data_IF_393804438298
#
_entry.id   IF_393804438298
#
_cell.length_a   1.000
_cell.length_b   1.000
_cell.length_c   1.000
_cell.angle_alpha   90.00
_cell.angle_beta   90.00
_cell.angle_gamma   90.00
#
_symmetry.space_group_name_H-M   'P 1'
#
loop_
_entity.id
_entity.type
_entity.pdbx_description
1 polymer ?
#
# COMPACT_ATOMS: atom_id res chain seq x y z
N UNK A 1 -36.88 -15.37 41.65
CA UNK A 1 -36.13 -14.23 41.56
C UNK A 1 -34.58 -14.70 41.19
N UNK A 2 -33.88 -15.42 42.45
CA UNK A 2 -32.30 -15.80 42.21
C UNK A 2 -31.99 -16.20 41.25
N UNK A 3 -32.38 -17.33 40.45
CA UNK A 3 -32.19 -17.57 38.76
C UNK A 3 -32.04 -16.88 37.75
N UNK A 4 -32.84 -15.92 37.76
CA UNK A 4 -32.62 -15.21 37.00
C UNK A 4 -31.55 -13.95 37.02
N UNK A 5 -31.80 -13.68 38.21
CA UNK A 5 -30.38 -13.01 38.43
C UNK A 5 -29.00 -13.64 38.29
N UNK A 6 -28.85 -14.70 38.62
CA UNK A 6 -27.33 -15.44 38.28
C UNK A 6 -27.87 -15.43 36.64
N UNK A 7 -28.97 -15.81 35.76
CA UNK A 7 -28.43 -15.87 34.18
C UNK A 7 -28.41 -14.91 33.69
N UNK A 8 -28.96 -13.62 34.18
CA UNK A 8 -28.16 -12.09 33.67
C UNK A 8 -26.87 -11.95 34.27
N UNK A 9 -25.99 -12.65 35.21
CA UNK A 9 -24.73 -12.48 35.48
C UNK A 9 -24.30 -13.28 34.52
N UNK A 10 -24.02 -14.06 34.42
CA UNK A 10 -23.75 -15.46 33.23
C UNK A 10 -23.73 -15.00 31.87
N UNK A 11 -24.60 -14.07 31.59
CA UNK A 11 -24.80 -13.75 30.07
C UNK A 11 -23.97 -12.77 30.17
N UNK A 12 -23.74 -11.43 30.88
CA UNK A 12 -22.94 -10.70 30.80
C UNK A 12 -21.14 -11.09 31.02
N UNK A 13 -21.13 -11.69 31.99
CA UNK A 13 -19.90 -12.22 32.11
C UNK A 13 -19.31 -13.05 30.86
N UNK A 14 -20.18 -13.61 30.10
CA UNK A 14 -20.08 -14.31 28.67
C UNK A 14 -19.76 -13.54 27.78
N UNK A 15 -20.61 -12.16 27.67
CA UNK A 15 -20.62 -11.08 26.20
C UNK A 15 -18.82 -10.62 26.80
N UNK A 16 -18.88 -10.08 28.08
CA UNK A 16 -17.94 -9.48 28.16
C UNK A 16 -16.24 -10.66 28.36
N UNK A 17 -16.36 -11.69 28.03
CA UNK A 17 -14.97 -12.26 27.95
C UNK A 17 -15.34 -12.68 25.91
N UNK A 18 -16.78 -12.85 25.22
CA UNK A 18 -16.44 -12.29 24.00
C UNK A 18 -15.96 -11.70 23.31
N UNK A 19 -16.32 -10.12 24.01
CA UNK A 19 -15.92 -9.29 23.28
C UNK A 19 -14.13 -8.72 23.78
N UNK A 20 -13.64 -9.32 24.83
CA UNK A 20 -12.22 -9.18 25.04
C UNK A 20 -11.58 -9.75 24.15
N UNK A 21 -11.84 -11.42 24.02
CA UNK A 21 -11.24 -12.05 23.09
C UNK A 21 -11.55 -11.65 21.73
N UNK A 22 -12.30 -11.25 20.91
CA UNK A 22 -12.56 -10.36 19.87
C UNK A 22 -11.47 -9.29 19.79
N UNK A 23 -11.22 -8.48 20.44
CA UNK A 23 -10.26 -7.51 20.48
C UNK A 23 -9.12 -8.16 20.70
N UNK A 24 -8.74 -9.01 21.42
CA UNK A 24 -7.47 -9.96 21.69
C UNK A 24 -7.08 -10.05 20.26
N UNK A 25 -7.93 -10.97 19.60
CA UNK A 25 -7.62 -11.59 17.86
C UNK A 25 -7.50 -10.51 17.30
N UNK A 26 -8.07 -9.35 17.13
CA UNK A 26 -8.23 -8.51 16.65
C UNK A 26 -6.64 -7.89 16.67
N UNK A 27 -6.33 -7.49 17.72
CA UNK A 27 -5.20 -7.07 18.07
C UNK A 27 -3.75 -8.15 17.43
N UNK A 28 -4.01 -9.45 17.96
CA UNK A 28 -2.72 -10.30 17.15
C UNK A 28 -2.64 -10.64 15.84
N UNK A 29 -4.17 -10.22 14.75
CA UNK A 29 -4.45 -10.23 13.59
C UNK A 29 -3.22 -9.10 12.85
N UNK A 30 -3.59 -7.62 13.42
CA UNK A 30 -2.88 -6.83 13.14
C UNK A 30 -1.44 -6.73 13.41
N UNK A 31 -0.79 -7.45 14.10
CA UNK A 31 0.51 -7.93 15.20
C UNK A 31 1.49 -8.43 14.10
N UNK A 32 0.55 -9.72 13.37
CA UNK A 32 1.36 -10.72 12.92
C UNK A 32 1.30 -10.02 11.62
N UNK A 33 0.13 -9.48 11.17
CA UNK A 33 0.19 -8.43 9.55
C UNK A 33 1.13 -7.89 9.65
N UNK A 34 1.09 -7.00 10.77
CA UNK A 34 2.54 -5.97 10.65
C UNK A 34 3.69 -6.49 10.50
N UNK A 35 4.10 -8.13 11.07
CA UNK A 35 5.00 -8.97 11.16
C UNK A 35 5.69 -9.44 10.25
N UNK A 36 4.75 -9.83 9.47
CA UNK A 36 4.43 -10.65 8.01
C UNK A 36 4.64 -9.30 7.02
N UNK A 37 4.26 -8.44 6.86
CA UNK A 37 5.06 -7.14 5.90
C UNK A 37 6.67 -6.72 6.52
N UNK A 38 6.70 -6.98 7.57
CA UNK A 38 8.02 -6.42 7.84
C UNK A 38 9.10 -7.53 7.95
N UNK A 39 8.93 -8.75 7.67
CA UNK A 39 9.67 -9.90 6.91
C UNK A 39 9.27 -9.87 5.43
N UNK A 40 8.32 -9.48 4.78
CA UNK A 40 8.41 -9.65 3.47
C UNK A 40 9.51 -8.41 3.22
N UNK A 41 9.14 -7.18 3.61
CA UNK A 41 10.29 -6.34 3.26
C UNK A 41 11.98 -6.70 3.93
N UNK A 42 12.24 -7.21 4.51
CA UNK A 42 13.48 -7.90 5.18
C UNK A 42 13.94 -8.73 4.11
N UNK A 43 12.84 -9.43 3.53
CA UNK A 43 13.29 -10.67 2.87
C UNK A 43 13.46 -9.74 1.35
N UNK A 44 12.85 -9.13 0.71
CA UNK A 44 12.91 -8.36 -0.75
C UNK A 44 14.41 -7.28 -0.71
N UNK A 45 14.55 -6.42 0.30
CA UNK A 45 15.97 -5.92 1.06
C UNK A 45 17.25 -6.52 0.49
N UNK A 46 17.11 -7.69 1.22
CA UNK A 46 17.90 -8.99 1.58
C UNK A 46 18.37 -9.63 0.04
N UNK A 47 17.43 -9.96 -0.64
CA UNK A 47 17.18 -10.42 -1.99
C UNK A 47 17.68 -9.18 -2.76
N UNK A 48 17.34 -8.00 -3.05
CA UNK A 48 17.81 -6.95 -3.69
C UNK A 48 19.53 -6.31 -3.53
N UNK A 49 19.46 -6.67 -2.08
CA UNK A 49 21.49 -6.76 -1.57
C UNK A 49 22.33 -7.70 -2.36
N UNK A 50 21.42 -9.06 -2.52
CA UNK A 50 22.33 -10.37 -3.48
C UNK A 50 22.44 -9.64 -4.64
N UNK A 51 21.37 -9.47 -5.65
CA UNK A 51 21.35 -8.97 -6.94
C UNK A 51 22.47 -8.47 -7.46
N UNK A 52 22.41 -7.05 -6.48
CA UNK A 52 23.70 -6.01 -6.69
C UNK A 52 24.78 -6.32 -6.41
N UNK A 53 25.31 -7.34 -5.54
CA UNK A 53 26.50 -7.47 -5.12
C UNK A 53 27.05 -8.59 -6.76
N UNK A 54 25.76 -9.67 -6.77
CA UNK A 54 26.27 -10.51 -7.96
C UNK A 54 26.10 -10.26 -9.27
N UNK A 55 25.60 -8.83 -9.49
CA UNK A 55 25.51 -7.86 -10.51
C UNK A 55 27.16 -6.97 -10.55
N UNK A 56 27.72 -6.36 -9.79
CA UNK A 56 28.59 -6.04 -10.04
C UNK A 56 30.24 -6.81 -10.08
N UNK A 57 30.02 -7.89 -9.19
CA UNK A 57 31.10 -8.78 -9.67
C UNK A 57 31.07 -9.45 -11.10
N UNK A 58 29.89 -9.34 -11.51
CA UNK A 58 29.49 -10.33 -12.98
C UNK A 58 30.22 -9.12 -14.05
N UNK A 59 29.89 -7.58 -14.16
CA UNK A 59 30.12 -6.39 -14.85
C UNK A 59 31.25 -5.84 -14.42
N UNK A 60 32.41 -5.71 -14.97
CA UNK A 60 33.69 -4.80 -14.37
C UNK A 60 33.39 -4.22 -14.57
N UNK A 61 33.32 -2.58 -13.61
CA UNK A 61 33.47 -1.15 -13.73
C UNK A 61 31.89 -0.60 -13.58
N UNK A 62 30.81 -1.58 -12.96
CA UNK A 62 29.70 -0.98 -13.17
C UNK A 62 29.55 -0.93 -11.26
N UNK A 63 28.84 0.29 -10.72
CA UNK A 63 28.84 0.51 -9.41
C UNK A 63 27.39 0.43 -8.97
N UNK A 64 27.47 -0.10 -7.37
CA UNK A 64 25.93 0.04 -6.92
C UNK A 64 25.21 0.82 -7.49
N UNK A 65 25.40 1.92 -7.24
CA UNK A 65 24.41 2.77 -7.77
C UNK A 65 23.70 2.85 -9.35
N UNK A 66 24.42 2.98 -10.45
CA UNK A 66 24.14 2.22 -11.85
C UNK A 66 23.16 1.34 -11.58
N UNK A 67 23.62 -0.08 -10.89
CA UNK A 67 22.38 -0.82 -11.11
C UNK A 67 21.20 -0.48 -9.44
N UNK A 68 21.23 0.07 -8.82
CA UNK A 68 19.97 0.70 -8.67
C UNK A 68 19.30 1.97 -9.43
N UNK A 69 20.21 2.50 -10.21
CA UNK A 69 19.60 3.31 -11.02
C UNK A 69 18.71 2.69 -11.83
N UNK A 70 19.21 1.60 -12.61
CA UNK A 70 18.77 0.20 -13.39
C UNK A 70 17.66 0.06 -12.93
N UNK A 71 17.46 -0.36 -12.03
CA UNK A 71 16.50 -1.04 -11.06
C UNK A 71 14.89 -0.43 -11.14
N UNK A 72 15.50 0.90 -10.57
CA UNK A 72 13.99 1.78 -10.51
C UNK A 72 13.35 2.05 -11.59
N UNK A 73 14.30 2.47 -12.97
CA UNK A 73 13.83 2.37 -14.29
C UNK A 73 13.05 1.52 -14.51
N UNK A 74 13.45 -0.09 -14.37
CA UNK A 74 12.64 -0.89 -14.62
C UNK A 74 10.87 -1.04 -13.94
N UNK A 75 11.00 -1.16 -12.50
CA UNK A 75 10.21 -0.69 -11.52
C UNK A 75 9.11 -0.10 -11.58
N UNK A 76 9.49 1.41 -12.11
CA UNK A 76 8.61 2.71 -12.76
C UNK A 76 8.17 2.46 -13.89
N UNK A 77 8.74 1.46 -15.14
CA UNK A 77 7.75 1.10 -16.08
C UNK A 77 7.00 -0.30 -15.91
N UNK A 78 7.00 -1.23 -14.94
CA UNK A 78 6.45 -2.23 -14.22
C UNK A 78 5.44 -1.96 -13.45
N UNK A 79 5.64 -0.37 -12.86
CA UNK A 79 4.48 -0.22 -11.98
C UNK A 79 3.43 0.42 -13.58
N UNK A 80 3.79 1.59 -14.17
CA UNK A 80 3.16 1.91 -15.00
C UNK A 80 2.05 0.52 -16.30
N UNK A 81 3.08 -0.52 -16.35
CA UNK A 81 2.41 -1.67 -17.20
C UNK A 81 1.33 -2.04 -16.13
N UNK A 82 1.86 -2.63 -14.88
CA UNK A 82 0.75 -3.10 -14.00
C UNK A 82 -0.57 -1.76 -13.61
N UNK A 83 -0.52 -1.00 -13.79
CA UNK A 83 -1.77 0.15 -13.74
C UNK A 83 -2.39 -0.04 -14.91
N UNK A 84 -1.85 0.29 -16.23
CA UNK A 84 -2.46 -0.25 -17.66
C UNK A 84 -2.88 -1.23 -17.67
N UNK A 85 -2.53 -2.33 -17.05
CA UNK A 85 -2.78 -4.09 -17.57
C UNK A 85 -4.60 -4.10 -16.88
N UNK A 86 -4.88 -3.32 -15.09
CA UNK A 86 -6.16 -3.17 -14.48
C UNK A 86 -7.25 -2.43 -15.89
N UNK A 87 -8.03 -3.12 -16.25
CA UNK A 87 -9.05 -3.29 -17.13
C UNK A 87 -10.01 -2.30 -16.98
N UNK A 88 -10.28 -1.52 -15.62
CA UNK A 88 -11.16 -0.74 -15.40
C UNK A 88 -10.27 0.55 -14.40
N UNK A 89 -9.06 0.97 -13.95
CA UNK A 89 -8.57 2.07 -13.22
C UNK A 89 -8.47 3.21 -14.35
N UNK A 90 -8.77 4.21 -13.96
CA UNK A 90 -8.89 5.43 -14.41
C UNK A 90 -7.59 5.82 -13.98
N UNK A 91 -6.38 6.01 -14.49
CA UNK A 91 -5.12 6.80 -13.53
C UNK A 91 -4.92 8.04 -13.89
N UNK A 92 -5.02 8.83 -13.29
CA UNK A 92 -4.76 10.28 -13.76
C UNK A 92 -2.62 10.68 -13.34
N UNK A 93 -2.24 10.38 -14.11
CA UNK A 93 -0.84 10.86 -13.90
C UNK A 93 -0.59 12.53 -13.48
N UNK A 94 -0.51 12.61 -12.13
CA UNK A 94 0.05 13.87 -11.56
C UNK A 94 1.22 14.60 -11.50
N UNK A 95 1.99 15.07 -12.67
CA UNK A 95 3.08 15.17 -12.50
C UNK A 95 3.86 16.01 -11.06
N UNK A 96 4.27 16.06 -10.42
CA UNK A 96 4.77 16.02 -9.10
C UNK A 96 6.29 17.55 -9.60
N UNK A 97 6.19 18.34 -10.18
CA UNK A 97 7.35 19.49 -10.00
C UNK A 97 6.57 20.94 -9.43
N UNK A 98 7.28 21.29 -9.24
CA UNK A 98 6.61 22.58 -8.20
C UNK A 98 5.88 23.74 -9.04
N UNK A 99 6.37 23.45 -10.71
CA UNK A 99 5.71 24.16 -11.69
C UNK A 99 3.97 23.38 -11.53
N UNK A 100 3.76 22.26 -11.52
CA UNK A 100 2.53 21.13 -12.81
C UNK A 100 1.78 21.24 -11.48
N UNK A 101 1.73 21.41 -10.37
CA UNK A 101 0.69 21.57 -9.48
C UNK A 101 -0.17 22.39 -9.83
N UNK A 102 0.03 24.18 -10.25
CA UNK A 102 -0.97 24.84 -10.54
C UNK A 102 -1.46 24.09 -11.82
N UNK A 103 -0.88 24.04 -12.60
CA UNK A 103 -1.09 23.36 -14.35
C UNK A 103 -2.06 22.29 -14.08
N UNK A 104 -1.89 21.41 -12.90
CA UNK A 104 -3.12 20.07 -12.48
C UNK A 104 -4.26 20.89 -12.08
N UNK A 105 -4.22 22.36 -11.06
CA UNK A 105 -5.77 22.76 -10.27
C UNK A 105 -6.32 23.41 -11.84
N UNK A 106 -5.47 23.72 -12.67
CA UNK A 106 -6.01 24.66 -14.14
C UNK A 106 -7.00 23.49 -14.65
N UNK A 107 -6.55 22.41 -14.99
CA UNK A 107 -6.53 21.66 -15.69
C UNK A 107 -8.50 20.58 -15.16
N UNK A 108 -7.98 20.52 -14.05
CA UNK A 108 -9.22 20.35 -13.29
C UNK A 108 -10.42 21.10 -12.87
N UNK A 109 -10.38 22.28 -12.99
CA UNK A 109 -11.15 22.98 -13.07
C UNK A 109 -12.12 23.55 -14.39
N UNK A 110 -10.87 23.36 -15.26
CA UNK A 110 -11.75 23.31 -16.42
C UNK A 110 -12.05 22.37 -17.14
N UNK A 111 -11.52 20.70 -17.05
CA UNK A 111 -12.30 20.12 -17.17
C UNK A 111 -13.66 19.36 -15.95
N UNK A 112 -13.54 20.15 -14.82
CA UNK A 112 -15.02 20.42 -14.63
C UNK A 112 -16.04 21.47 -15.13
N UNK A 113 -15.35 22.68 -15.38
CA UNK A 113 -16.50 23.64 -16.00
C UNK A 113 -16.86 23.30 -17.68
N UNK A 114 -16.15 22.11 -17.96
CA UNK A 114 -16.57 22.03 -19.63
C UNK A 114 -17.27 20.54 -19.54
N UNK A 115 -17.23 19.51 -18.63
CA UNK A 115 -18.09 19.16 -18.33
C UNK A 115 -19.67 19.91 -17.34
N UNK A 116 -19.83 20.57 -16.77
CA UNK A 116 -20.46 21.52 -16.40
C UNK A 116 -21.22 21.89 -18.05
N UNK A 117 -20.78 22.57 -18.80
CA UNK A 117 -21.33 22.96 -19.79
C UNK A 117 -21.39 22.20 -21.10
N UNK A 118 -20.99 21.00 -21.34
CA UNK A 118 -21.23 19.55 -22.00
C UNK A 118 -23.08 19.18 -21.62
N UNK A 119 -23.32 19.50 -20.47
CA UNK A 119 -24.74 19.48 -19.59
C UNK A 119 -26.16 19.82 -19.96
N UNK A 120 -26.09 20.88 -20.63
CA UNK A 120 -26.71 21.60 -21.16
C UNK A 120 -27.22 21.26 -22.63
#
# INVERSE_FOLDING_TARGET
AQRLQLASVYKGEAEKILLVKKAEAEAEAKHLSGVGIARQRQAITDGLRENILNFSHSVSGTSAKEVMDLIMVTQYFDTIKELGDGSKNTTVFIPHGPGHVRDISEQIRNGMMEASCSNV
#
